data_IF_285244802655
#
_entry.id   IF_285244802655
#
_cell.length_a   1.000
_cell.length_b   1.000
_cell.length_c   1.000
_cell.angle_alpha   90.00
_cell.angle_beta   90.00
_cell.angle_gamma   90.00
#
_symmetry.space_group_name_H-M   'P 1'
#
loop_
_entity.id
_entity.type
_entity.pdbx_description
1 polymer ?
#
# COMPACT_ATOMS: atom_id res chain seq x y z
N UNK A 1 43.35 -18.40 12.54
CA UNK A 1 42.82 -17.73 13.65
C UNK A 1 41.98 -16.77 12.89
N UNK A 2 42.65 -16.25 11.94
CA UNK A 2 42.09 -14.80 11.13
C UNK A 2 40.57 -15.48 10.00
N UNK A 3 40.69 -16.35 9.38
CA UNK A 3 39.73 -16.83 8.82
C UNK A 3 38.04 -17.59 9.70
N UNK A 4 38.05 -17.72 10.97
CA UNK A 4 36.85 -18.20 11.40
C UNK A 4 36.84 -16.71 11.89
N UNK A 5 37.44 -15.75 11.84
CA UNK A 5 36.54 -14.45 12.45
C UNK A 5 36.20 -13.52 11.32
N UNK A 6 36.99 -13.67 10.09
CA UNK A 6 36.27 -12.69 9.19
C UNK A 6 34.74 -13.63 8.61
N UNK A 7 35.07 -14.72 8.80
CA UNK A 7 33.84 -15.80 8.66
C UNK A 7 32.63 -15.19 9.62
N UNK A 8 32.45 -14.95 10.27
CA UNK A 8 31.89 -14.42 11.78
C UNK A 8 31.05 -13.10 11.46
N UNK A 9 32.26 -12.34 11.11
CA UNK A 9 31.99 -10.73 10.78
C UNK A 9 31.61 -10.40 9.37
N UNK A 10 31.82 -11.52 8.32
CA UNK A 10 30.84 -11.52 7.26
C UNK A 10 29.19 -11.75 7.50
N UNK A 11 29.00 -13.05 8.67
CA UNK A 11 27.68 -13.36 9.07
C UNK A 11 26.40 -12.57 9.63
N UNK A 12 27.48 -12.00 10.96
CA UNK A 12 27.23 -10.40 11.54
C UNK A 12 26.75 -9.20 10.32
N UNK A 13 27.12 -9.34 9.52
CA UNK A 13 26.91 -7.97 8.40
C UNK A 13 25.89 -8.26 7.82
N UNK A 14 25.98 -9.80 7.36
CA UNK A 14 24.75 -9.91 6.75
C UNK A 14 23.56 -10.07 7.30
N UNK A 15 23.57 -10.50 8.64
CA UNK A 15 22.32 -10.61 9.92
C UNK A 15 21.56 -9.34 10.21
N UNK A 16 22.72 -8.50 10.32
CA UNK A 16 22.31 -6.83 10.58
C UNK A 16 21.40 -6.34 9.22
N UNK A 17 22.29 -6.54 7.59
CA UNK A 17 21.15 -6.08 6.61
C UNK A 17 19.79 -6.61 6.69
N UNK A 18 19.99 -8.13 6.72
CA UNK A 18 18.46 -8.44 6.97
C UNK A 18 17.33 -7.95 8.26
N UNK A 19 18.27 -7.92 8.99
CA UNK A 19 17.01 -7.10 10.03
C UNK A 19 16.69 -5.50 9.84
N UNK A 20 17.62 -4.92 9.13
CA UNK A 20 17.10 -3.29 8.57
C UNK A 20 16.31 -3.39 7.49
N UNK A 21 16.25 -4.63 6.55
CA UNK A 21 15.47 -4.57 5.75
C UNK A 21 14.12 -4.71 6.26
N UNK A 22 14.30 -5.95 6.84
CA UNK A 22 12.81 -6.23 7.66
C UNK A 22 12.40 -5.19 8.87
N UNK A 23 13.23 -4.31 9.23
CA UNK A 23 12.67 -3.14 9.88
C UNK A 23 12.49 -1.93 9.23
N UNK A 24 12.74 -1.70 7.95
CA UNK A 24 12.60 -0.48 6.57
C UNK A 24 11.23 -1.21 6.29
N UNK A 25 10.93 -2.54 5.65
CA UNK A 25 9.93 -2.63 5.19
C UNK A 25 8.71 -2.92 6.12
N UNK A 26 9.17 -3.28 7.29
CA UNK A 26 7.57 -2.75 8.32
C UNK A 26 7.45 -1.47 8.31
N UNK A 27 8.57 -0.55 8.69
CA UNK A 27 8.34 1.18 8.66
C UNK A 27 7.08 1.48 7.53
N UNK A 28 7.81 0.75 6.33
CA UNK A 28 7.38 1.33 4.97
C UNK A 28 5.77 1.04 4.96
N UNK A 29 5.90 -0.48 5.15
CA UNK A 29 4.43 -1.37 5.19
C UNK A 29 3.17 -0.48 6.01
N UNK A 30 3.67 -0.14 7.39
CA UNK A 30 2.56 0.80 8.48
C UNK A 30 2.28 2.05 7.73
N UNK A 31 3.49 2.94 7.22
CA UNK A 31 3.36 4.34 6.29
C UNK A 31 2.10 3.82 5.29
N UNK A 32 2.42 2.76 4.72
CA UNK A 32 1.25 3.16 3.64
C UNK A 32 -0.01 2.35 3.84
N UNK A 33 -0.47 1.63 5.10
CA UNK A 33 -1.46 1.37 5.81
C UNK A 33 -2.12 2.77 6.33
N UNK A 34 -0.83 3.62 7.02
CA UNK A 34 -1.75 4.96 7.39
C UNK A 34 -1.74 5.61 6.33
N UNK A 35 -1.47 5.68 5.31
CA UNK A 35 -1.92 6.67 3.80
C UNK A 35 -3.51 6.48 3.67
N UNK A 36 -2.98 5.07 3.08
CA UNK A 36 -4.67 4.19 2.52
C UNK A 36 -5.79 4.95 3.87
N UNK A 37 -5.60 4.93 5.30
CA UNK A 37 -6.51 5.14 6.11
C UNK A 37 -7.03 6.76 6.10
N UNK A 38 -5.92 7.27 6.05
CA UNK A 38 -5.83 8.92 5.23
C UNK A 38 -6.62 9.07 4.40
N UNK A 39 -6.27 8.35 3.33
CA UNK A 39 -7.59 8.63 2.08
C UNK A 39 -8.61 8.20 2.85
N UNK A 40 -8.96 6.35 2.73
CA UNK A 40 -10.51 6.37 3.41
C UNK A 40 -11.10 7.69 4.41
N UNK A 41 -10.75 8.10 5.55
CA UNK A 41 -11.13 9.18 6.23
C UNK A 41 -11.10 10.34 5.57
N UNK A 42 -10.65 10.79 4.30
CA UNK A 42 -10.78 11.96 3.52
C UNK A 42 -11.90 11.75 2.86
N UNK A 43 -12.01 10.30 2.20
CA UNK A 43 -13.36 9.92 1.49
C UNK A 43 -14.55 9.69 2.27
N UNK A 44 -15.23 9.95 3.82
CA UNK A 44 -15.72 9.88 4.86
C UNK A 44 -16.12 8.33 4.89
N UNK A 45 -14.74 7.52 4.94
CA UNK A 45 -14.94 6.47 5.10
C UNK A 45 -14.37 6.11 6.36
N UNK A 46 -14.08 5.37 7.66
CA UNK A 46 -13.61 4.71 9.09
C UNK A 46 -13.47 3.82 8.60
N UNK A 47 -12.25 3.50 8.04
CA UNK A 47 -11.21 1.68 7.65
C UNK A 47 -11.18 1.62 9.68
N UNK A 48 -10.84 2.25 10.18
CA UNK A 48 -10.48 1.48 11.88
C UNK A 48 -9.55 0.26 11.66
N UNK A 49 -9.77 -0.89 12.17
CA UNK A 49 -8.43 -1.76 12.26
C UNK A 49 -8.02 -2.72 11.05
N UNK A 50 -9.19 -2.61 10.17
CA UNK A 50 -8.82 -3.01 8.99
C UNK A 50 -8.13 -2.53 7.77
N UNK A 51 -7.83 -1.71 7.77
CA UNK A 51 -6.58 -0.93 6.46
C UNK A 51 -5.37 -1.75 7.45
N UNK A 52 -4.68 -2.26 8.35
CA UNK A 52 -3.72 -3.19 8.84
C UNK A 52 -3.51 -4.40 8.68
N UNK A 53 -4.29 -4.79 7.33
CA UNK A 53 -4.55 -6.03 6.94
C UNK A 53 -4.50 -6.23 5.94
N UNK A 54 -3.46 -6.59 4.96
CA UNK A 54 -3.50 -6.76 3.71
C UNK A 54 -4.74 -6.66 2.84
N UNK A 55 -5.57 -7.62 3.07
CA UNK A 55 -6.44 -8.53 2.19
C UNK A 55 -7.36 -7.51 2.62
N UNK A 56 -8.06 -7.78 4.04
CA UNK A 56 -9.77 -6.56 4.23
C UNK A 56 -9.19 -5.16 4.17
N UNK A 57 -7.72 -4.77 4.23
CA UNK A 57 -7.70 -3.13 3.52
C UNK A 57 -8.49 -2.92 2.68
N UNK A 58 -8.55 -3.68 1.86
CA UNK A 58 -9.43 -3.42 0.34
C UNK A 58 -10.83 -3.30 0.41
N UNK A 59 -11.67 -3.80 1.62
CA UNK A 59 -12.99 -3.39 1.82
C UNK A 59 -13.14 -1.88 1.50
N UNK A 60 -12.77 -1.11 3.05
CA UNK A 60 -12.68 0.40 3.37
C UNK A 60 -12.12 1.24 2.28
N UNK A 61 -11.13 0.83 1.24
CA UNK A 61 -10.92 1.17 -0.07
C UNK A 61 -11.82 0.78 -1.46
N UNK A 62 -12.34 0.48 -1.55
CA UNK A 62 -13.83 -0.12 -1.89
C UNK A 62 -14.84 0.89 -1.54
N UNK A 63 -14.73 0.71 -0.40
CA UNK A 63 -15.80 1.72 -0.35
C UNK A 63 -15.05 3.12 0.01
N UNK A 64 -14.39 3.59 -0.26
CA UNK A 64 -13.93 4.79 -0.56
C UNK A 64 -13.87 5.38 -1.79
N UNK A 65 -13.96 4.25 -2.75
CA UNK A 65 -13.73 4.11 -4.40
C UNK A 65 -15.62 4.16 -4.60
N UNK A 66 -16.34 4.01 -3.43
CA UNK A 66 -17.72 3.49 -3.45
C UNK A 66 -18.26 2.81 -4.29
N UNK A 67 -17.17 1.93 -4.51
CA UNK A 67 -17.59 0.43 -5.05
C UNK A 67 -18.42 -0.74 -4.46
N UNK A 68 -19.04 -1.42 -4.46
CA UNK A 68 -19.12 -2.53 -3.68
C UNK A 68 -18.56 -3.65 -2.99
N UNK A 69 -17.98 -4.13 -1.91
CA UNK A 69 -17.46 -4.61 -1.63
C UNK A 69 -17.24 -6.20 -2.35
N UNK A 70 -18.24 -6.46 -3.18
CA UNK A 70 -18.26 -7.92 -3.71
C UNK A 70 -16.95 -7.59 -4.86
N UNK A 71 -16.51 -6.60 -5.22
CA UNK A 71 -15.63 -6.38 -6.13
C UNK A 71 -13.93 -7.27 -5.62
N UNK A 72 -14.35 -7.50 -4.22
CA UNK A 72 -13.17 -7.96 -3.14
C UNK A 72 -12.63 -8.97 -4.27
N UNK A 73 -13.70 -9.79 -4.88
CA UNK A 73 -13.70 -10.97 -5.31
C UNK A 73 -12.80 -11.23 -6.56
N UNK A 74 -13.08 -9.89 -7.06
CA UNK A 74 -12.46 -10.10 -8.87
C UNK A 74 -10.94 -9.56 -8.53
N UNK A 75 -10.30 -9.32 -6.97
CA UNK A 75 -9.00 -9.34 -7.18
C UNK A 75 -8.46 -10.72 -6.92
N UNK A 76 -9.35 -11.45 -6.59
CA UNK A 76 -8.48 -13.20 -7.11
C UNK A 76 -8.23 -13.35 -8.16
N UNK A 77 -8.86 -13.09 -8.69
CA UNK A 77 -8.63 -13.24 -10.31
C UNK A 77 -6.98 -12.41 -11.18
N UNK A 78 -6.04 -13.08 -11.32
CA UNK A 78 -4.81 -12.14 -12.04
C UNK A 78 -4.91 -10.99 -12.55
N UNK A 79 -5.50 -11.72 -13.85
CA UNK A 79 -5.71 -10.33 -14.69
C UNK A 79 -6.66 -9.34 -14.73
N UNK A 80 -7.88 -9.50 -14.26
CA UNK A 80 -9.11 -8.59 -13.59
C UNK A 80 -8.48 -7.95 -12.38
N UNK A 81 -7.55 -8.47 -11.57
CA UNK A 81 -6.78 -7.98 -10.53
C UNK A 81 -6.63 -6.25 -10.82
N UNK A 82 -5.67 -6.64 -11.58
CA UNK A 82 -5.10 -5.52 -12.25
C UNK A 82 -5.93 -4.63 -12.77
N UNK A 83 -6.97 -4.75 -14.11
CA UNK A 83 -7.78 -3.70 -14.15
C UNK A 83 -8.95 -3.34 -13.10
N UNK A 84 -9.11 -4.13 -12.02
CA UNK A 84 -9.87 -3.88 -11.08
C UNK A 84 -9.00 -2.81 -10.18
N UNK A 85 -7.95 -2.96 -9.99
CA UNK A 85 -6.60 -2.08 -9.16
C UNK A 85 -7.08 -0.80 -10.14
N UNK A 86 -6.89 -0.71 -11.26
CA UNK A 86 -7.07 0.57 -11.57
C UNK A 86 -8.35 1.34 -11.61
N UNK A 87 -9.45 0.99 -11.72
CA UNK A 87 -10.43 1.15 -11.81
C UNK A 87 -10.71 1.77 -10.62
N UNK A 88 -10.09 0.60 -9.27
CA UNK A 88 -10.92 1.55 -7.84
C UNK A 88 -9.87 2.76 -7.45
N UNK A 89 -8.55 2.93 -7.81
CA UNK A 89 -7.92 3.93 -7.92
C UNK A 89 -8.27 4.73 -8.81
N UNK A 90 -9.04 4.77 -9.74
CA UNK A 90 -9.98 5.64 -10.48
C UNK A 90 -10.66 6.45 -9.88
N UNK A 91 -11.54 5.60 -9.58
CA UNK A 91 -12.57 6.05 -8.71
C UNK A 91 -12.27 6.76 -7.21
N UNK A 92 -10.86 6.50 -6.59
CA UNK A 92 -10.66 7.08 -5.59
C UNK A 92 -9.96 8.43 -5.75
N UNK A 93 -9.40 8.56 -6.84
CA UNK A 93 -8.86 9.91 -7.35
C UNK A 93 -10.00 11.01 -7.60
N UNK A 94 -11.05 10.30 -8.42
CA UNK A 94 -12.07 11.06 -8.52
C UNK A 94 -13.12 11.24 -7.16
N UNK A 95 -13.03 10.40 -6.25
CA UNK A 95 -13.34 10.62 -4.96
C UNK A 95 -13.09 11.48 -3.77
N UNK A 96 -11.40 11.94 -4.49
CA UNK A 96 -10.84 12.97 -4.08
C UNK A 96 -11.07 14.47 -4.84
N UNK A 97 -11.63 14.33 -5.77
CA UNK A 97 -11.87 15.35 -6.37
C UNK A 97 -10.33 15.78 -7.67
N UNK A 98 -9.85 14.75 -7.62
CA UNK A 98 -8.48 15.21 -8.60
C UNK A 98 -8.82 13.99 -9.76
N UNK A 99 -7.43 14.65 -10.84
CA UNK A 99 -7.89 14.10 -12.17
C UNK A 99 -7.91 12.41 -12.11
N UNK A 100 -8.54 12.07 -13.12
CA UNK A 100 -8.32 10.28 -13.65
C UNK A 100 -6.70 9.97 -13.98
N UNK A 101 -6.11 10.98 -14.43
CA UNK A 101 -4.27 10.90 -15.15
C UNK A 101 -3.22 10.38 -13.99
N UNK A 102 -3.77 10.75 -12.69
CA UNK A 102 -2.44 10.12 -11.07
C UNK A 102 -3.15 9.27 -10.97
N UNK A 103 -3.62 8.11 -11.59
CA UNK A 103 -3.96 6.82 -11.47
C UNK A 103 -2.99 6.33 -12.06
N UNK A 104 -2.43 6.95 -13.18
CA UNK A 104 -0.86 6.25 -14.11
C UNK A 104 -0.15 6.35 -13.05
N UNK A 105 0.04 7.45 -12.29
CA UNK A 105 1.14 8.07 -11.37
C UNK A 105 1.24 7.26 -10.51
N UNK A 106 0.06 6.83 -9.96
CA UNK A 106 -0.22 5.58 -8.28
C UNK A 106 0.10 4.53 -8.82
N UNK A 107 0.24 3.77 -10.03
CA UNK A 107 0.40 2.46 -11.34
C UNK A 107 1.89 2.72 -11.20
N UNK A 108 2.30 3.62 -11.59
CA UNK A 108 4.01 3.92 -12.17
C UNK A 108 4.77 3.98 -10.55
N UNK A 109 4.48 4.88 -9.99
CA UNK A 109 5.09 5.16 -8.47
C UNK A 109 4.18 5.52 -7.71
N UNK A 110 3.97 4.18 -7.16
CA UNK A 110 2.63 4.14 -5.84
C UNK A 110 3.67 4.37 -4.44
N UNK A 111 4.73 4.64 -4.67
CA UNK A 111 5.73 5.38 -3.11
C UNK A 111 4.97 6.85 -3.32
N UNK A 112 5.17 6.95 -4.32
CA UNK A 112 4.65 8.56 -4.21
C UNK A 112 3.79 9.41 -4.17
N UNK A 113 2.51 9.01 -4.97
CA UNK A 113 1.28 9.42 -5.72
C UNK A 113 0.34 8.63 -4.33
N UNK A 114 0.85 7.22 -3.62
CA UNK A 114 -0.29 6.99 -2.65
C UNK A 114 -0.07 8.42 -1.67
N UNK A 115 1.00 8.74 -0.99
CA UNK A 115 1.19 9.57 0.27
C UNK A 115 0.49 11.03 -0.75
N UNK A 116 0.90 10.91 -1.64
CA UNK A 116 0.57 12.46 -1.91
C UNK A 116 -0.83 12.52 -2.35
N UNK A 117 -2.00 11.54 -3.01
CA UNK A 117 -3.47 11.30 -2.36
C UNK A 117 -3.73 11.50 -1.23
N UNK A 118 -3.22 10.79 -0.12
CA UNK A 118 -3.82 11.10 1.60
C UNK A 118 -3.45 12.43 2.04
N UNK A 119 -2.69 12.95 1.51
CA UNK A 119 -2.08 14.43 2.40
C UNK A 119 -2.49 15.53 1.43
N UNK A 120 -2.89 15.25 -0.04
CA UNK A 120 -3.40 16.59 -0.53
C UNK A 120 -4.51 17.04 -0.21
N UNK A 121 -4.74 17.99 0.06
CA UNK A 121 -6.14 18.51 -0.01
C UNK A 121 -6.71 18.50 -1.23
#
# INVERSE_FOLDING_TARGET
MNDTTETAAAAGIGLAFIAIFFLVGLACYLFFCFCGKKICEKCGVQPGILIWIPIVQLVPLLEAAKLPVWVIVLFFIPLVNFITAIYMWSKICTARGKSGLLVVGVILLPIVFIPYLAFSE
#
